data_IF_510517689176
#
_entry.id   IF_510517689176
#
_cell.length_a   1.000
_cell.length_b   1.000
_cell.length_c   1.000
_cell.angle_alpha   90.00
_cell.angle_beta   90.00
_cell.angle_gamma   90.00
#
_symmetry.space_group_name_H-M   'P 1'
#
loop_
_entity.id
_entity.type
_entity.pdbx_description
1 polymer ?
#
# COMPACT_ATOMS: atom_id res chain seq x y z
N UNK A 1 18.91 20.27 -23.77
CA UNK A 1 16.97 20.72 -23.52
C UNK A 1 16.66 19.86 -22.13
N UNK A 2 16.58 19.58 -21.18
CA UNK A 2 16.15 18.99 -20.36
C UNK A 2 14.62 19.05 -20.20
N UNK A 3 13.84 18.09 -20.25
CA UNK A 3 12.99 17.61 -20.10
C UNK A 3 12.46 17.18 -18.34
N UNK A 4 12.25 18.06 -17.49
CA UNK A 4 12.12 17.55 -16.19
C UNK A 4 11.26 15.87 -16.91
N UNK A 5 11.57 15.52 -16.16
CA UNK A 5 10.78 14.27 -15.62
C UNK A 5 9.78 13.92 -15.20
N UNK A 6 8.25 14.26 -15.43
CA UNK A 6 7.43 14.32 -15.32
C UNK A 6 6.82 13.28 -14.15
N UNK A 7 6.85 12.63 -12.77
CA UNK A 7 6.50 11.69 -12.45
C UNK A 7 5.05 11.54 -12.04
N UNK A 8 4.18 10.65 -12.52
CA UNK A 8 2.32 11.27 -12.34
C UNK A 8 1.99 10.86 -10.59
N UNK A 9 2.97 10.34 -9.95
CA UNK A 9 3.14 9.39 -8.82
C UNK A 9 3.63 10.54 -7.91
N UNK A 10 4.48 11.42 -7.97
CA UNK A 10 4.72 12.12 -6.75
C UNK A 10 4.46 13.44 -7.18
N UNK A 11 3.90 13.67 -8.61
CA UNK A 11 2.91 14.75 -8.85
C UNK A 11 0.67 14.48 -7.83
N UNK A 12 0.80 13.39 -8.17
CA UNK A 12 -0.47 12.91 -7.31
C UNK A 12 -0.53 12.94 -5.95
N UNK A 13 0.57 13.21 -5.48
CA UNK A 13 1.41 12.70 -4.04
C UNK A 13 1.30 14.77 -3.28
N UNK A 14 1.59 15.73 -4.00
CA UNK A 14 1.78 16.70 -4.21
C UNK A 14 0.21 17.84 -4.32
N UNK A 15 0.20 17.66 -5.49
CA UNK A 15 -1.27 18.12 -5.74
C UNK A 15 -2.80 17.06 -5.49
N UNK A 16 -2.72 16.29 -4.91
CA UNK A 16 -4.12 15.82 -4.16
C UNK A 16 -4.11 16.46 -2.94
N UNK A 17 -5.52 17.64 -3.38
CA UNK A 17 -5.84 18.26 -1.84
C UNK A 17 -5.93 17.06 -0.72
N UNK A 18 -5.69 17.36 0.50
CA UNK A 18 -6.27 17.04 1.65
C UNK A 18 -7.76 16.84 1.73
N UNK A 19 -7.99 18.40 1.28
CA UNK A 19 -9.48 18.25 1.22
C UNK A 19 -10.33 17.27 0.43
N UNK A 20 -9.68 16.89 -1.16
CA UNK A 20 -10.17 15.76 -1.75
C UNK A 20 -10.29 14.47 -1.13
N UNK A 21 -9.21 14.23 -0.23
CA UNK A 21 -9.41 13.13 0.63
C UNK A 21 -10.89 12.94 1.52
N UNK A 22 -10.60 14.29 2.09
CA UNK A 22 -11.79 14.75 3.40
C UNK A 22 -13.16 14.08 2.41
N UNK A 23 -13.00 14.82 1.06
CA UNK A 23 -13.93 14.72 0.75
C UNK A 23 -14.49 13.26 0.09
N UNK A 24 -13.19 12.76 -0.53
CA UNK A 24 -13.89 11.07 -0.12
C UNK A 24 -14.72 10.41 0.92
N UNK A 25 -13.70 10.59 2.16
CA UNK A 25 -14.16 10.18 3.03
C UNK A 25 -15.95 10.29 3.97
N UNK A 26 -15.99 11.77 3.22
CA UNK A 26 -17.07 12.59 3.49
C UNK A 26 -18.21 11.68 2.58
N UNK A 27 -17.98 11.88 1.04
CA UNK A 27 -19.07 11.36 -0.01
C UNK A 27 -18.98 9.87 0.98
N UNK A 28 -18.10 9.09 1.03
CA UNK A 28 -17.94 7.23 0.81
C UNK A 28 -19.43 7.05 2.67
N UNK A 29 -19.07 7.95 3.82
CA UNK A 29 -19.83 8.16 4.77
C UNK A 29 -21.07 8.82 4.26
N UNK A 30 -21.52 9.85 3.76
CA UNK A 30 -22.91 9.78 3.42
C UNK A 30 -23.65 8.70 2.58
N UNK A 31 -23.45 7.88 1.72
CA UNK A 31 -24.04 6.75 1.63
C UNK A 31 -24.71 5.82 2.13
N UNK A 32 -23.52 5.78 3.27
CA UNK A 32 -23.90 4.62 4.34
C UNK A 32 -24.78 4.98 5.55
N UNK A 33 -24.62 6.24 5.77
CA UNK A 33 -25.22 7.16 6.97
C UNK A 33 -26.84 7.73 6.70
N UNK A 34 -27.24 7.91 8.08
CA UNK A 34 -28.32 8.56 7.27
C UNK A 34 -30.02 7.59 6.56
N UNK A 35 -29.44 6.48 6.47
CA UNK A 35 -30.57 5.68 6.03
C UNK A 35 -31.90 5.00 6.78
N UNK A 36 -31.76 5.28 8.51
CA UNK A 36 -32.05 4.81 9.25
C UNK A 36 -32.98 6.09 9.62
N UNK A 37 -34.30 5.52 9.94
CA UNK A 37 -35.35 6.53 10.28
C UNK A 37 -35.21 6.94 11.96
N UNK A 38 -34.74 5.96 12.68
CA UNK A 38 -34.98 5.93 13.94
C UNK A 38 -33.44 7.31 14.17
N UNK A 39 -33.82 8.02 14.86
CA UNK A 39 -32.51 8.84 15.29
C UNK A 39 -31.34 7.71 16.32
N UNK A 40 -32.00 7.02 17.37
CA UNK A 40 -30.83 6.13 17.77
C UNK A 40 -30.31 4.99 17.11
N UNK A 41 -30.76 4.95 15.87
CA UNK A 41 -30.35 3.86 14.94
C UNK A 41 -28.96 4.76 14.26
N UNK A 42 -29.22 5.74 13.95
CA UNK A 42 -27.50 6.16 13.56
C UNK A 42 -26.56 6.20 14.33
N UNK A 43 -26.52 5.29 15.38
CA UNK A 43 -25.43 5.32 16.28
C UNK A 43 -24.97 4.47 16.28
N UNK A 44 -25.61 3.77 15.15
CA UNK A 44 -25.40 1.47 15.04
C UNK A 44 -25.35 1.61 13.20
N UNK A 45 -25.35 2.72 12.69
CA UNK A 45 -24.51 2.53 11.09
C UNK A 45 -23.38 2.53 10.99
N UNK A 46 -22.93 1.61 9.85
CA UNK A 46 -21.78 1.02 10.10
C UNK A 46 -21.14 1.85 8.21
N UNK A 47 -20.14 2.40 8.12
CA UNK A 47 -19.52 2.94 7.02
C UNK A 47 -18.20 2.32 6.69
N UNK A 48 -17.45 1.20 7.45
CA UNK A 48 -16.25 1.24 6.61
C UNK A 48 -16.16 -0.26 6.93
N UNK A 49 -15.92 -0.86 6.12
CA UNK A 49 -15.53 -2.52 6.47
C UNK A 49 -13.98 -3.02 6.76
N UNK A 50 -13.33 -3.30 7.67
CA UNK A 50 -12.32 -3.92 8.28
C UNK A 50 -12.29 -5.34 7.52
N UNK A 51 -11.02 -5.67 7.27
CA UNK A 51 -10.40 -6.94 6.18
C UNK A 51 -9.06 -7.44 7.06
N UNK A 52 -9.26 -8.21 7.43
CA UNK A 52 -8.19 -8.80 8.75
C UNK A 52 -7.75 -10.30 8.08
N UNK A 53 -5.99 -10.66 8.36
CA UNK A 53 -5.75 -11.97 7.44
C UNK A 53 -4.85 -12.22 8.78
N UNK A 54 -4.97 -13.58 9.19
CA UNK A 54 -4.85 -13.74 10.58
C UNK A 54 -4.48 -12.93 12.02
N UNK A 55 -5.57 -12.25 11.93
CA UNK A 55 -6.07 -10.70 12.69
C UNK A 55 -5.48 -9.70 12.66
N UNK A 56 -4.36 -9.69 11.69
CA UNK A 56 -3.84 -8.69 11.19
C UNK A 56 -4.80 -7.59 10.26
N UNK A 57 -4.81 -6.09 10.32
CA UNK A 57 -5.59 -5.86 9.29
C UNK A 57 -4.70 -4.91 7.53
N UNK A 58 -5.28 -6.18 6.89
CA UNK A 58 -4.59 -6.22 5.53
C UNK A 58 -5.32 -4.97 4.61
N UNK A 59 -6.87 -5.07 4.44
CA UNK A 59 -7.16 -4.08 4.11
C UNK A 59 -8.68 -3.54 4.63
N UNK A 60 -9.36 -2.45 4.07
CA UNK A 60 -10.80 -1.63 4.66
C UNK A 60 -11.15 -0.97 3.22
N UNK A 61 -12.32 -1.08 3.24
CA UNK A 61 -13.44 -0.67 1.98
C UNK A 61 -12.63 0.93 0.89
N UNK A 62 -12.69 1.40 1.96
CA UNK A 62 -12.20 3.03 1.86
C UNK A 62 -11.14 2.97 0.99
N UNK A 63 -9.71 2.18 1.77
CA UNK A 63 -8.48 1.99 0.82
C UNK A 63 -8.21 1.07 -0.41
N UNK A 64 -9.29 -0.14 -0.26
CA UNK A 64 -9.37 -0.92 -1.75
C UNK A 64 -10.14 0.57 -2.50
N UNK A 65 -11.55 0.96 -2.05
CA UNK A 65 -11.88 2.15 -2.82
C UNK A 65 -11.01 3.27 -3.67
N UNK A 66 -10.12 3.59 -3.01
CA UNK A 66 -8.99 4.59 -3.61
C UNK A 66 -8.28 3.99 -4.43
N UNK A 67 -7.49 2.62 -4.23
CA UNK A 67 -6.61 2.03 -4.86
C UNK A 67 -7.25 1.74 -6.72
N UNK A 68 -8.49 1.03 -5.87
CA UNK A 68 -9.23 0.65 -7.58
C UNK A 68 -9.80 1.67 -7.99
N UNK A 69 -9.34 3.40 -7.85
CA UNK A 69 -9.96 4.77 -8.35
C UNK A 69 -11.57 4.34 -8.74
N UNK A 70 -12.18 3.57 -7.52
CA UNK A 70 -13.64 3.65 -7.75
C UNK A 70 -14.13 4.03 -6.68
N UNK A 71 -15.37 4.58 -7.16
CA UNK A 71 -15.96 5.22 -5.90
C UNK A 71 -16.80 4.43 -4.74
N UNK A 72 -16.91 4.42 -3.66
CA UNK A 72 -16.98 3.90 -2.64
C UNK A 72 -18.10 3.02 -2.76
N UNK A 73 -19.47 4.00 -2.76
CA UNK A 73 -20.48 3.15 -3.18
C UNK A 73 -20.56 2.03 -3.92
N UNK A 74 -19.95 2.08 -5.18
CA UNK A 74 -20.21 1.24 -6.18
C UNK A 74 -19.01 -0.08 -5.84
N UNK A 75 -18.19 -0.25 -4.78
CA UNK A 75 -18.11 -1.47 -4.08
C UNK A 75 -18.06 -1.77 -3.20
N UNK A 76 -19.51 -1.04 -2.58
CA UNK A 76 -20.27 -1.61 -1.19
C UNK A 76 -21.95 -2.07 -1.42
N UNK A 77 -22.08 -1.85 -2.84
CA UNK A 77 -23.52 -1.99 -3.74
C UNK A 77 -23.68 -3.51 -3.41
N UNK A 78 -24.89 -3.70 -2.73
CA UNK A 78 -25.60 -5.12 -2.95
C UNK A 78 -25.97 -5.73 -4.00
N UNK A 79 -25.27 -5.65 -5.20
CA UNK A 79 -24.82 -6.62 -6.37
C UNK A 79 -24.53 -7.91 -6.86
N UNK A 80 -24.17 -8.53 -5.55
CA UNK A 80 -23.57 -9.63 -5.59
C UNK A 80 -22.00 -9.95 -5.86
N UNK A 81 -21.58 -8.73 -5.73
CA UNK A 81 -20.04 -8.63 -6.67
C UNK A 81 -20.17 -8.57 -7.63
N UNK A 82 -21.31 -8.48 -8.31
CA UNK A 82 -20.95 -8.00 -10.27
C UNK A 82 -19.97 -6.71 -10.25
N UNK A 83 -20.39 -5.43 -9.76
CA UNK A 83 -19.21 -4.27 -10.22
C UNK A 83 -18.22 -4.30 -10.16
N UNK A 84 -17.46 -5.52 -9.02
CA UNK A 84 -16.50 -5.79 -8.86
C UNK A 84 -15.54 -7.11 -10.04
N UNK A 85 -16.68 -7.42 -9.91
CA UNK A 85 -16.49 -9.09 -11.44
C UNK A 85 -16.42 -7.76 -12.54
N UNK A 86 -17.14 -6.88 -13.09
CA UNK A 86 -16.90 -6.61 -14.18
C UNK A 86 -15.45 -5.37 -14.30
N UNK A 87 -14.57 -5.19 -13.31
CA UNK A 87 -13.76 -4.08 -12.86
C UNK A 87 -12.62 -5.60 -13.27
N UNK A 88 -12.40 -6.96 -12.40
CA UNK A 88 -11.56 -7.64 -12.97
C UNK A 88 -11.44 -8.06 -13.54
N UNK A 89 -13.23 -8.28 -14.77
CA UNK A 89 -12.62 -8.67 -16.17
C UNK A 89 -12.46 -7.26 -16.82
N UNK A 90 -12.33 -6.47 -16.63
CA UNK A 90 -11.92 -5.41 -17.61
C UNK A 90 -10.35 -5.42 -17.60
N UNK A 91 -10.39 -5.74 -16.24
CA UNK A 91 -8.51 -5.53 -16.52
C UNK A 91 -7.83 -6.69 -16.78
N UNK A 92 -8.58 -7.62 -16.99
CA UNK A 92 -8.32 -9.35 -17.09
C UNK A 92 -8.10 -8.83 -18.91
N UNK A 93 -9.50 -8.33 -19.56
CA UNK A 93 -9.68 -7.98 -20.47
C UNK A 93 -7.93 -7.47 -21.53
N UNK A 94 -7.64 -6.12 -20.75
CA UNK A 94 -6.65 -5.46 -20.87
C UNK A 94 -5.30 -6.22 -20.51
N UNK A 95 -5.28 -7.28 -19.69
CA UNK A 95 -4.07 -7.92 -19.62
C UNK A 95 -4.23 -9.49 -20.61
N UNK A 96 -4.91 -9.60 -21.43
CA UNK A 96 -5.52 -10.55 -22.11
C UNK A 96 -5.00 -10.10 -23.70
N UNK A 97 -4.88 -8.54 -23.85
CA UNK A 97 -5.11 -7.68 -25.12
C UNK A 97 -3.24 -7.16 -24.88
N UNK A 98 -2.72 -7.49 -24.24
CA UNK A 98 -1.53 -7.04 -23.85
C UNK A 98 -0.41 -8.45 -24.19
N UNK A 99 -1.10 -9.57 -24.20
CA UNK A 99 -0.36 -11.06 -24.47
C UNK A 99 -0.30 -11.49 -22.94
N UNK A 100 -0.88 -11.27 -22.02
CA UNK A 100 -0.55 -11.89 -21.09
C UNK A 100 -1.56 -13.53 -20.98
N UNK A 101 -1.02 -14.73 -21.01
CA UNK A 101 -1.55 -15.41 -20.91
C UNK A 101 -1.58 -16.12 -19.05
N UNK A 102 -2.76 -16.14 -19.13
CA UNK A 102 -2.93 -17.33 -17.72
C UNK A 102 -2.47 -18.56 -18.02
N UNK A 103 -1.23 -19.28 -17.31
CA UNK A 103 -1.45 -20.70 -17.23
C UNK A 103 -2.43 -21.12 -16.70
N UNK A 104 -3.75 -22.18 -17.79
CA UNK A 104 -4.77 -22.54 -16.49
C UNK A 104 -4.49 -23.71 -15.88
N UNK A 105 -3.08 -24.22 -15.55
CA UNK A 105 -2.56 -25.17 -14.82
C UNK A 105 -2.40 -24.73 -13.55
N UNK A 106 -2.96 -23.35 -13.31
CA UNK A 106 -2.68 -22.38 -12.08
C UNK A 106 -0.85 -22.15 -11.83
N UNK A 107 -0.70 -21.13 -12.43
CA UNK A 107 0.71 -20.65 -11.60
C UNK A 107 0.74 -20.81 -10.28
N UNK A 108 1.90 -21.25 -9.61
CA UNK A 108 1.97 -20.69 -8.28
C UNK A 108 2.10 -19.60 -8.34
N UNK A 109 1.03 -18.66 -7.86
CA UNK A 109 1.38 -17.40 -7.22
C UNK A 109 1.30 -17.37 -5.57
N UNK A 110 1.59 -16.04 -5.02
CA UNK A 110 1.08 -15.90 -3.50
C UNK A 110 -0.25 -16.16 -3.12
N UNK A 111 -1.24 -16.09 -4.13
CA UNK A 111 -2.80 -16.22 -3.80
C UNK A 111 -3.03 -17.66 -3.55
N UNK A 112 -1.92 -18.67 -4.39
CA UNK A 112 -2.76 -20.57 -3.71
C UNK A 112 -1.86 -20.51 -2.41
N UNK A 113 -1.28 -19.50 -1.32
CA UNK A 113 -0.84 -20.15 -0.41
C UNK A 113 -1.92 -18.96 0.97
N UNK A 114 -2.64 -18.90 0.50
CA UNK A 114 -3.66 -17.75 1.10
C UNK A 114 -5.03 -18.09 1.36
N UNK A 115 -5.38 -18.98 2.75
CA UNK A 115 -6.91 -19.18 3.18
C UNK A 115 -7.70 -18.71 3.72
N UNK A 116 -8.89 -18.48 2.66
CA UNK A 116 -10.73 -18.13 3.15
C UNK A 116 -10.40 -18.03 4.59
N UNK A 117 -9.68 -19.02 5.04
CA UNK A 117 -10.13 -19.87 6.72
C UNK A 117 -9.53 -18.89 7.51
N UNK A 118 -8.32 -17.80 7.17
CA UNK A 118 -7.83 -16.94 7.99
C UNK A 118 -8.32 -15.59 7.49
N UNK A 119 -9.01 -15.47 6.74
CA UNK A 119 -9.71 -13.96 6.44
C UNK A 119 -11.07 -13.62 7.19
N UNK A 120 -10.94 -12.10 7.93
CA UNK A 120 -12.30 -12.03 8.77
C UNK A 120 -12.59 -10.76 8.24
N UNK A 121 -13.74 -10.61 8.48
CA UNK A 121 -14.64 -8.74 8.03
C UNK A 121 -15.23 -8.54 9.23
N UNK A 122 -14.98 -7.41 8.88
CA UNK A 122 -16.37 -6.51 10.75
C UNK A 122 -16.08 -4.99 9.98
N UNK A 123 -17.59 -4.72 10.41
CA UNK A 123 -17.98 -3.73 9.92
C UNK A 123 -18.10 -2.72 11.08
N UNK A 124 -17.83 -1.31 11.13
CA UNK A 124 -17.63 -0.76 11.65
C UNK A 124 -18.00 1.43 10.85
N UNK A 125 -17.65 2.05 12.27
CA UNK A 125 -17.90 3.15 11.54
C UNK A 125 -17.04 3.69 11.60
N UNK A 126 -16.76 4.49 9.88
CA UNK A 126 -15.49 4.87 10.29
C UNK A 126 -15.13 6.38 11.00
N UNK A 127 -15.70 7.18 11.85
CA UNK A 127 -15.67 8.04 12.23
C UNK A 127 -15.64 8.24 13.80
N UNK A 128 -15.79 7.01 13.71
CA UNK A 128 -15.63 6.64 15.72
C UNK A 128 -13.93 5.94 15.08
N UNK A 129 -13.61 4.87 14.15
CA UNK A 129 -12.58 4.17 13.79
C UNK A 129 -11.73 4.77 13.79
N UNK A 130 -11.37 5.70 12.96
CA UNK A 130 -10.33 6.77 12.44
C UNK A 130 -10.14 7.76 13.62
N UNK A 131 -10.98 7.73 14.51
CA UNK A 131 -10.69 9.39 15.74
C UNK A 131 -9.66 8.62 16.79
N UNK A 132 -9.80 7.16 16.99
CA UNK A 132 -9.03 6.50 17.88
C UNK A 132 -8.24 5.80 17.47
N UNK A 133 -7.57 5.97 16.21
CA UNK A 133 -6.29 5.58 15.67
C UNK A 133 -5.20 6.43 16.20
N UNK A 134 -4.28 6.17 15.90
CA UNK A 134 -3.24 6.93 15.56
C UNK A 134 -3.19 8.31 16.40
N UNK A 135 -3.46 9.37 16.02
CA UNK A 135 -2.92 10.66 15.97
C UNK A 135 -4.28 11.63 16.69
N UNK A 136 -5.15 10.50 17.13
CA UNK A 136 -6.64 10.84 17.99
C UNK A 136 -7.63 11.48 17.22
N UNK A 137 -8.78 11.87 18.34
CA UNK A 137 -10.14 12.50 17.20
C UNK A 137 -9.84 13.93 16.36
N UNK A 138 -8.71 14.46 16.45
CA UNK A 138 -8.61 16.02 15.94
C UNK A 138 -8.83 15.66 14.52
N UNK A 139 -8.10 14.27 13.58
CA UNK A 139 -7.49 13.95 12.75
C UNK A 139 -7.75 12.94 12.39
N UNK A 140 -9.01 12.56 11.93
CA UNK A 140 -9.43 11.78 11.16
C UNK A 140 -8.68 11.62 9.77
N UNK A 141 -8.93 12.41 8.94
CA UNK A 141 -8.47 12.12 7.69
C UNK A 141 -6.72 12.13 7.40
N UNK A 142 -6.11 11.95 8.51
CA UNK A 142 -4.41 12.15 8.70
C UNK A 142 -4.82 10.15 9.03
N UNK A 143 -5.81 9.83 9.97
CA UNK A 143 -5.75 8.81 10.53
C UNK A 143 -6.16 7.24 9.70
N UNK A 144 -7.15 7.88 8.57
CA UNK A 144 -7.54 7.33 7.29
C UNK A 144 -6.64 7.43 6.28
N UNK A 145 -5.35 7.67 6.36
CA UNK A 145 -4.29 7.84 5.43
C UNK A 145 -3.20 7.10 6.25
N UNK A 146 -3.08 6.99 7.32
CA UNK A 146 -2.09 6.29 8.26
C UNK A 146 -2.73 4.53 7.84
N UNK A 147 -4.59 4.72 8.35
CA UNK A 147 -4.27 3.62 7.76
C UNK A 147 -4.36 2.52 6.63
N UNK A 148 -4.37 3.49 5.52
CA UNK A 148 -3.93 3.10 4.50
C UNK A 148 -2.60 2.87 4.27
N UNK A 149 -1.58 3.26 4.82
CA UNK A 149 -0.12 2.90 4.89
C UNK A 149 -0.25 1.55 5.68
N UNK A 150 -0.68 1.53 6.75
CA UNK A 150 -0.64 0.48 7.95
C UNK A 150 -1.37 -0.88 7.03
N UNK A 151 -2.24 -0.61 6.26
CA UNK A 151 -3.05 -2.45 5.31
C UNK A 151 -2.06 -2.54 4.75
N UNK A 152 -1.54 -1.81 4.11
CA UNK A 152 -0.68 -1.85 2.73
C UNK A 152 0.27 -2.88 3.33
N UNK A 153 1.43 -1.83 4.16
CA UNK A 153 2.49 -2.88 5.27
C UNK A 153 2.09 -3.68 5.44
N UNK A 154 1.09 -4.54 6.26
CA UNK A 154 0.54 -5.37 6.59
C UNK A 154 0.05 -6.31 5.47
N UNK A 155 -0.29 -6.20 4.39
CA UNK A 155 -0.87 -6.85 2.57
C UNK A 155 0.72 -7.34 2.71
N UNK A 156 1.35 -6.43 2.40
CA UNK A 156 2.85 -6.64 2.12
C UNK A 156 4.05 -8.22 2.87
N UNK A 157 3.40 -7.99 4.14
CA UNK A 157 3.98 -8.37 4.85
C UNK A 157 3.36 -9.84 5.62
N UNK A 158 2.11 -10.12 5.32
CA UNK A 158 1.67 -11.27 5.52
C UNK A 158 0.82 -11.80 4.32
N UNK A 159 0.33 -11.13 3.52
CA UNK A 159 -0.17 -11.74 1.88
C UNK A 159 0.80 -11.70 0.92
N UNK A 160 1.22 -10.96 0.13
CA UNK A 160 2.41 -11.10 -0.59
C UNK A 160 3.62 -12.34 -0.30
N UNK A 161 3.84 -12.37 1.26
CA UNK A 161 5.18 -13.04 1.66
C UNK A 161 4.73 -14.46 1.61
N UNK A 162 3.35 -14.82 1.37
CA UNK A 162 2.92 -15.71 1.73
C UNK A 162 3.17 -16.73 0.44
N UNK A 163 4.39 -17.97 0.68
CA UNK A 163 4.68 -18.78 -0.57
C UNK A 163 5.63 -18.62 -1.91
N UNK A 164 6.35 -17.28 -1.59
CA UNK A 164 7.82 -16.80 -2.41
C UNK A 164 8.29 -18.48 -2.24
N UNK A 165 8.40 -18.72 -3.34
CA UNK A 165 9.57 -19.80 -3.66
C UNK A 165 10.43 -18.80 -4.61
N UNK A 166 11.60 -18.79 -4.71
CA UNK A 166 12.66 -18.25 -4.51
C UNK A 166 12.88 -18.13 -6.01
N UNK A 167 12.59 -19.18 -6.82
CA UNK A 167 12.80 -19.08 -8.36
C UNK A 167 12.31 -18.04 -9.56
N UNK A 168 10.92 -18.38 -9.10
CA UNK A 168 10.06 -18.36 -10.05
C UNK A 168 8.79 -16.81 -10.03
N UNK A 169 8.55 -16.76 -8.76
CA UNK A 169 7.49 -15.69 -8.25
C UNK A 169 8.60 -14.17 -7.46
N UNK A 170 9.56 -14.43 -6.91
CA UNK A 170 10.59 -13.65 -6.21
C UNK A 170 10.46 -11.80 -7.33
N UNK A 171 10.87 -11.98 -8.58
CA UNK A 171 11.11 -10.62 -9.44
C UNK A 171 9.78 -9.59 -8.97
N UNK A 172 8.51 -10.41 -9.15
CA UNK A 172 7.28 -9.41 -9.03
C UNK A 172 6.67 -9.31 -7.37
N UNK A 173 6.89 -10.31 -6.99
CA UNK A 173 6.69 -10.68 -4.98
C UNK A 173 7.64 -9.61 -4.45
N UNK A 174 9.02 -9.01 -4.79
CA UNK A 174 10.07 -8.53 -4.77
C UNK A 174 9.76 -6.66 -5.10
N UNK A 175 9.09 -7.01 -6.37
CA UNK A 175 8.93 -5.57 -7.11
C UNK A 175 7.95 -4.78 -6.30
N UNK A 176 6.47 -5.69 -6.04
CA UNK A 176 5.56 -5.06 -5.11
C UNK A 176 5.68 -5.08 -4.14
N UNK A 177 6.72 -5.61 -3.27
CA UNK A 177 7.26 -5.09 -1.64
C UNK A 177 7.75 -4.24 -1.90
N UNK A 178 9.00 -4.73 -2.30
CA UNK A 178 10.11 -3.03 -2.34
C UNK A 178 9.22 -2.03 -2.66
N UNK A 179 8.34 -1.81 -3.87
CA UNK A 179 7.97 -0.33 -4.12
C UNK A 179 6.71 0.03 -3.55
N UNK A 180 5.95 -0.69 -2.78
CA UNK A 180 5.04 -0.41 -2.09
C UNK A 180 6.05 0.06 -0.37
N UNK A 181 6.78 -0.57 -0.06
CA UNK A 181 7.44 -0.32 0.97
C UNK A 181 8.24 1.65 0.84
N UNK A 182 8.63 1.69 -0.11
CA UNK A 182 9.30 2.73 -0.82
C UNK A 182 8.56 4.09 -0.38
N UNK A 183 7.59 3.54 -1.38
CA UNK A 183 6.46 4.70 -1.16
C UNK A 183 5.53 5.12 0.33
N UNK A 184 5.55 4.07 0.82
CA UNK A 184 5.11 4.32 2.45
C UNK A 184 6.22 5.29 2.81
N UNK A 185 7.43 4.75 3.45
CA UNK A 185 8.36 5.56 3.98
C UNK A 185 8.34 6.66 3.27
N UNK A 186 8.66 6.98 2.12
CA UNK A 186 8.45 8.19 1.57
C UNK A 186 7.19 9.35 1.74
N UNK A 187 5.94 8.70 1.60
CA UNK A 187 4.78 9.05 2.29
C UNK A 187 5.15 9.63 3.67
N UNK A 188 5.67 8.69 4.81
CA UNK A 188 5.34 9.03 6.25
C UNK A 188 6.82 10.29 6.25
N UNK A 189 7.86 9.94 5.32
CA UNK A 189 8.55 11.29 5.61
C UNK A 189 8.40 12.67 5.14
N UNK A 190 7.15 12.78 4.16
CA UNK A 190 6.12 13.97 3.31
C UNK A 190 5.96 14.40 4.72
N UNK A 191 4.64 13.62 5.47
CA UNK A 191 3.53 13.93 6.73
C UNK A 191 4.57 14.22 7.88
N UNK A 192 5.82 13.57 8.21
CA UNK A 192 6.49 14.37 9.41
C UNK A 192 7.07 15.55 9.36
N UNK A 193 7.25 16.26 7.75
CA UNK A 193 7.96 17.39 7.84
C UNK A 193 6.27 18.37 7.04
N UNK A 194 5.45 17.70 7.03
CA UNK A 194 4.41 18.84 6.74
C UNK A 194 3.16 19.68 7.78
N UNK A 195 4.07 20.36 7.84
CA UNK A 195 3.41 21.67 8.96
C UNK A 195 1.94 22.02 9.11
N UNK A 196 0.93 21.57 7.77
CA UNK A 196 -0.13 21.74 7.61
C UNK A 196 -1.06 20.54 8.48
N UNK A 197 -0.02 19.69 8.78
CA UNK A 197 -0.43 18.13 9.44
C UNK A 197 -0.20 18.03 10.86
N UNK A 198 0.01 19.03 12.04
CA UNK A 198 0.59 18.85 12.87
C UNK A 198 0.39 17.27 13.75
N UNK A 199 1.31 16.67 13.89
CA UNK A 199 1.23 15.02 15.06
C UNK A 199 1.66 15.76 16.30
N UNK A 200 0.90 14.76 16.98
CA UNK A 200 1.09 14.97 18.27
C UNK A 200 2.26 14.33 18.49
N UNK A 201 3.21 14.69 19.99
CA UNK A 201 4.47 14.40 20.26
C UNK A 201 4.74 12.65 20.14
N UNK A 202 3.59 12.15 20.64
CA UNK A 202 3.73 10.14 20.12
C UNK A 202 3.50 9.53 19.22
N UNK A 203 2.66 10.73 17.82
CA UNK A 203 3.08 10.34 16.74
C UNK A 203 4.18 10.57 16.26
N UNK A 204 4.44 11.80 16.85
CA UNK A 204 6.57 11.85 15.94
C UNK A 204 7.28 11.06 16.60
N UNK A 205 7.04 10.51 17.44
CA UNK A 205 7.55 9.28 18.35
C UNK A 205 7.73 8.01 17.68
N UNK A 206 6.66 7.60 16.89
CA UNK A 206 6.43 6.54 16.33
C UNK A 206 7.24 6.87 15.36
N UNK A 207 7.00 7.77 14.10
CA UNK A 207 7.61 8.12 13.01
C UNK A 207 9.40 8.31 13.18
N UNK A 208 9.48 8.36 14.00
CA UNK A 208 11.17 8.27 14.05
C UNK A 208 11.17 7.27 14.53
N UNK A 209 10.92 6.36 15.09
CA UNK A 209 11.00 4.90 15.19
C UNK A 209 11.07 4.24 13.86
N UNK A 210 10.15 4.68 13.29
CA UNK A 210 10.11 3.89 11.53
C UNK A 210 11.15 4.49 11.02
N UNK A 211 11.15 6.00 10.77
CA UNK A 211 12.24 6.42 9.77
C UNK A 211 13.67 6.87 10.01
N UNK A 212 14.13 6.78 11.08
CA UNK A 212 15.33 6.99 11.70
C UNK A 212 16.32 5.28 11.77
N UNK A 213 16.26 4.82 10.98
CA UNK A 213 16.69 3.37 11.03
C UNK A 213 17.70 3.28 9.44
N UNK A 214 18.86 2.48 9.76
CA UNK A 214 19.47 2.58 8.65
C UNK A 214 18.96 2.08 7.67
N UNK A 215 18.06 0.58 7.43
CA UNK A 215 17.33 0.45 6.63
C UNK A 215 16.48 0.85 6.01
N UNK A 216 16.45 2.06 6.68
CA UNK A 216 14.90 2.96 5.83
C UNK A 216 16.17 3.89 5.01
N UNK A 217 16.95 4.65 5.43
CA UNK A 217 17.99 5.16 4.48
C UNK A 217 18.47 4.83 3.65
N UNK A 218 18.84 3.53 3.42
CA UNK A 218 19.23 2.56 2.52
C UNK A 218 18.34 2.81 1.27
N UNK A 219 16.64 1.87 1.50
CA UNK A 219 16.31 1.65 1.09
C UNK A 219 15.09 3.32 0.41
N UNK A 220 15.75 4.52 1.27
CA UNK A 220 14.73 5.62 0.61
C UNK A 220 15.81 6.80 -0.06
N UNK A 221 17.37 6.25 -0.27
CA UNK A 221 18.18 6.76 -0.55
C UNK A 221 17.85 7.53 -1.89
N UNK A 222 18.70 8.69 -2.51
CA UNK A 222 18.77 9.22 -3.92
C UNK A 222 18.86 8.21 -4.91
N UNK A 223 19.82 7.09 -4.78
CA UNK A 223 20.07 6.61 -5.57
C UNK A 223 18.82 5.59 -5.96
N UNK A 224 18.17 4.95 -4.65
CA UNK A 224 17.04 4.17 -4.77
C UNK A 224 15.73 4.50 -5.29
N UNK A 225 15.52 5.85 -5.84
CA UNK A 225 14.55 6.66 -6.61
C UNK A 225 14.82 6.25 -8.44
N UNK A 226 15.87 5.57 -8.66
CA UNK A 226 16.11 5.10 -9.52
C UNK A 226 16.21 3.66 -10.03
N UNK A 227 16.90 3.06 -8.88
CA UNK A 227 15.44 1.41 -9.12
C UNK A 227 14.71 1.76 -9.01
N UNK A 228 13.80 2.26 -7.78
CA UNK A 228 12.29 2.42 -8.33
C UNK A 228 11.78 2.41 -9.13
N UNK A 229 12.15 3.29 -9.88
CA UNK A 229 11.73 3.84 -11.50
C UNK A 229 11.78 2.59 -12.48
N UNK A 230 12.77 1.73 -11.68
CA UNK A 230 13.43 0.86 -13.33
C UNK A 230 12.41 -0.05 -12.92
N UNK A 231 12.34 -0.72 -11.48
CA UNK A 231 11.12 -1.66 -11.18
C UNK A 231 9.75 -1.26 -11.76
N UNK A 232 9.45 0.31 -11.82
CA UNK A 232 7.83 0.90 -12.36
C UNK A 232 8.10 0.71 -13.43
N UNK A 233 8.81 1.24 -14.27
CA UNK A 233 8.52 2.07 -15.91
C UNK A 233 9.14 1.01 -16.66
N UNK A 234 9.93 -0.23 -16.69
CA UNK A 234 10.53 -1.24 -17.44
C UNK A 234 11.39 -0.98 -18.48
N UNK A 235 11.96 0.28 -17.51
CA UNK A 235 13.57 1.19 -18.66
C UNK A 235 14.24 1.16 -17.89
N UNK A 236 15.63 0.66 -18.25
CA UNK A 236 16.89 1.08 -17.43
C UNK A 236 16.51 2.47 -17.55
N UNK A 237 17.25 2.93 -16.46
CA UNK A 237 17.94 4.50 -16.44
C UNK A 237 18.46 4.84 -17.74
N UNK A 238 18.94 5.98 -18.19
CA UNK A 238 19.99 6.44 -18.70
C UNK A 238 21.74 6.26 -18.44
N UNK A 239 21.24 6.13 -17.30
CA UNK A 239 22.90 5.65 -16.78
C UNK A 239 22.96 4.32 -16.22
N UNK A 240 22.09 3.35 -16.10
CA UNK A 240 22.27 1.88 -16.00
C UNK A 240 23.72 1.04 -16.65
N UNK A 241 24.52 0.45 -16.45
CA UNK A 241 25.15 -0.27 -17.34
C UNK A 241 24.39 -1.47 -17.68
N UNK A 242 24.09 -1.68 -19.12
CA UNK A 242 23.41 -2.63 -19.93
C UNK A 242 24.23 -3.45 -20.30
N UNK A 243 25.63 -3.45 -19.95
CA UNK A 243 26.74 -4.49 -19.90
C UNK A 243 26.63 -5.73 -18.80
N UNK A 244 26.09 -4.90 -17.85
CA UNK A 244 26.13 -5.97 -16.89
C UNK A 244 24.56 -6.91 -16.14
N UNK A 245 23.92 -6.38 -17.00
CA UNK A 245 22.21 -6.75 -17.02
C UNK A 245 22.38 -8.13 -17.57
N UNK A 246 22.19 -9.55 -16.28
CA UNK A 246 22.04 -10.70 -16.43
C UNK A 246 20.98 -11.13 -16.03
N UNK A 247 19.98 -11.89 -17.53
CA UNK A 247 18.79 -12.08 -17.38
C UNK A 247 19.04 -13.57 -15.84
N UNK A 248 19.95 -14.42 -16.16
CA UNK A 248 19.93 -15.67 -15.25
C UNK A 248 20.01 -14.81 -13.87
N UNK A 249 19.89 -14.06 -13.70
CA UNK A 249 20.17 -13.12 -12.34
C UNK A 249 18.67 -12.43 -11.33
N UNK A 250 18.36 -12.78 -10.20
CA UNK A 250 17.33 -11.98 -9.37
C UNK A 250 17.42 -10.62 -10.19
N UNK A 251 16.22 -9.82 -10.71
CA UNK A 251 15.97 -8.28 -10.94
C UNK A 251 17.34 -8.08 -11.63
N UNK A 252 17.34 -9.04 -12.78
CA UNK A 252 18.61 -9.30 -13.89
C UNK A 252 20.09 -8.21 -13.51
N UNK A 253 20.39 -8.75 -12.29
CA UNK A 253 21.41 -8.41 -11.53
C UNK A 253 21.51 -6.91 -11.50
N UNK A 254 20.62 -5.88 -11.37
CA UNK A 254 20.69 -4.28 -11.06
C UNK A 254 20.84 -3.94 -9.80
N UNK A 255 20.56 -5.04 -8.98
CA UNK A 255 21.01 -4.43 -7.62
C UNK A 255 22.28 -3.82 -7.00
N UNK A 256 23.47 -4.42 -7.50
CA UNK A 256 24.54 -3.47 -6.98
C UNK A 256 24.68 -2.79 -7.85
N UNK A 257 24.22 -2.52 -9.19
CA UNK A 257 24.48 -1.00 -9.95
C UNK A 257 23.49 0.09 -8.94
N UNK A 258 22.48 0.02 -8.08
CA UNK A 258 22.04 0.71 -7.48
C UNK A 258 21.99 0.82 -6.15
N UNK A 259 22.41 -0.28 -5.67
CA UNK A 259 23.13 -0.48 -3.65
C UNK A 259 24.80 -1.19 -4.35
N UNK A 260 25.58 -0.45 -4.19
CA UNK A 260 27.09 -0.54 -4.37
C UNK A 260 27.08 -0.90 -2.24
N UNK A 261 27.50 -2.18 -2.40
CA UNK A 261 27.53 -3.13 -1.14
C UNK A 261 25.96 -3.92 -0.82
N UNK A 262 25.20 -4.17 -1.99
CA UNK A 262 24.59 -4.68 -1.85
C UNK A 262 24.41 -6.16 -3.05
N UNK A 263 23.64 -7.06 -2.81
CA UNK A 263 23.50 -8.32 -3.42
C UNK A 263 21.95 -8.39 -3.26
N UNK A 264 21.61 -9.33 -4.12
CA UNK A 264 19.50 -8.98 -4.45
C UNK A 264 19.59 -9.64 -2.97
N UNK A 265 20.17 -10.56 -2.45
CA UNK A 265 19.92 -11.60 -0.78
C UNK A 265 19.69 -10.70 -0.14
N UNK A 266 21.10 -9.67 0.19
CA UNK A 266 21.01 -8.82 1.21
C UNK A 266 20.28 -7.96 0.89
N UNK A 267 19.83 -7.05 0.03
CA UNK A 267 19.12 -6.51 0.09
C UNK A 267 17.38 -6.86 0.12
N UNK A 268 16.77 -7.79 -0.16
CA UNK A 268 15.75 -8.49 -0.03
C UNK A 268 16.05 -9.17 1.46
N UNK A 269 16.68 -9.02 2.08
CA UNK A 269 16.50 -9.20 3.95
C UNK A 269 16.46 -8.19 4.52
N UNK A 270 16.96 -6.76 3.81
CA UNK A 270 16.95 -6.03 4.48
C UNK A 270 15.58 -4.63 4.17
N UNK A 271 15.31 -5.58 2.98
CA UNK A 271 13.39 -5.13 2.54
C UNK A 271 12.77 -5.83 3.69
N UNK A 272 12.95 -6.86 3.94
CA UNK A 272 12.03 -7.70 4.78
C UNK A 272 11.83 -7.44 6.08
N UNK A 273 13.15 -6.82 6.52
CA UNK A 273 13.35 -6.48 8.10
C UNK A 273 12.60 -5.57 7.94
N UNK A 274 12.92 -4.24 7.02
CA UNK A 274 11.82 -3.01 7.00
C UNK A 274 10.44 -3.25 6.98
N UNK A 275 10.22 -4.17 6.02
CA UNK A 275 8.39 -4.60 6.28
C UNK A 275 8.24 -4.68 7.33
N UNK A 276 8.54 -5.96 8.18
CA UNK A 276 8.09 -6.10 9.40
C UNK A 276 8.35 -5.21 10.38
N UNK A 277 9.04 -4.64 10.65
CA UNK A 277 9.40 -3.11 11.48
C UNK A 277 8.46 -2.29 11.29
N UNK A 278 8.11 -2.03 10.39
CA UNK A 278 7.38 -0.22 9.88
C UNK A 278 5.77 -1.17 10.07
N UNK A 279 5.59 -2.64 9.36
CA UNK A 279 4.21 -2.90 10.00
C UNK A 279 3.82 -2.89 11.46
N UNK A 280 4.83 -3.60 11.79
CA UNK A 280 4.85 -3.67 13.63
C UNK A 280 4.47 -2.14 13.78
N UNK A 281 5.21 -1.48 13.37
CA UNK A 281 5.22 -0.08 14.21
C UNK A 281 4.02 0.81 14.13
N UNK A 282 3.62 0.80 12.70
CA UNK A 282 2.25 1.16 12.25
C UNK A 282 1.07 0.86 13.22
N UNK A 283 1.35 -0.65 13.39
CA UNK A 283 0.40 -1.28 13.72
C UNK A 283 -0.16 -1.30 15.57
N UNK A 284 1.04 -0.56 16.30
CA UNK A 284 1.10 -0.50 17.60
C UNK A 284 1.03 0.65 17.50
N UNK A 285 1.43 1.66 16.88
CA UNK A 285 0.60 3.37 16.84
C UNK A 285 -0.74 3.58 16.33
N UNK A 286 -1.71 2.21 15.69
CA UNK A 286 -2.80 2.33 15.23
C UNK A 286 -3.02 1.77 16.72
N UNK A 287 -3.34 0.77 17.60
CA UNK A 287 -3.64 0.91 18.93
C UNK A 287 -3.27 1.21 20.27
N UNK A 288 -2.62 2.62 19.93
CA UNK A 288 -2.38 2.99 21.03
C UNK A 288 -1.18 3.04 21.96
N UNK A 289 -0.32 1.89 21.73
CA UNK A 289 0.48 1.13 22.70
C UNK A 289 1.63 1.46 22.26
#
# INVERSE_FOLDING_TARGET
>A
MQTKGYNPIVAGLRDRDPVARKAQEDKHSEDFLGNTWLRLAWRREKDLGLFTYEGTLVTTSHAAAFHLGVEADKLLQEDNGAYMFGIMRQIGRCFGALGACMDTQGGATFVRHLSGAHLRSADVRASTYYAQAFNGAATQAINGTLTDFQVRMNFIDKMIANGADIRNLEYSVFKIRYVTLYQVLLSLKLLKSDARYPLSPSSNAMLKIILDTDAVRVVTDGAARGFRNTLMHYNLLKGADTTKVDLTQPVFGLVPQYFPGYDFEELSNLVDICIHETAGTLNSWANGT
#
